data_IF_553396302094
#
_entry.id   IF_553396302094
#
_cell.length_a   1.000
_cell.length_b   1.000
_cell.length_c   1.000
_cell.angle_alpha   90.00
_cell.angle_beta   90.00
_cell.angle_gamma   90.00
#
_symmetry.space_group_name_H-M   'P 1'
#
loop_
_entity.id
_entity.type
_entity.pdbx_description
1 polymer ?
#
# COMPACT_ATOMS: atom_id res chain seq x y z
N UNK A 1 36.11 -9.47 14.18
CA UNK A 1 35.10 -10.26 14.99
C UNK A 1 34.60 -11.78 14.71
N UNK A 2 35.15 -12.83 15.42
CA UNK A 2 34.28 -14.46 15.24
C UNK A 2 33.56 -14.43 14.95
N UNK A 3 32.84 -15.34 14.37
CA UNK A 3 30.85 -15.96 14.41
C UNK A 3 30.70 -16.14 15.45
N UNK A 4 31.40 -17.03 15.84
CA UNK A 4 31.18 -17.49 17.37
C UNK A 4 31.17 -16.10 18.92
N UNK A 5 31.46 -15.35 18.57
CA UNK A 5 31.87 -14.25 19.30
C UNK A 5 30.90 -13.04 18.94
N UNK A 6 30.75 -13.16 17.80
CA UNK A 6 29.16 -12.14 17.48
C UNK A 6 27.87 -13.25 18.02
N UNK A 7 27.69 -14.16 17.72
CA UNK A 7 26.60 -14.44 18.51
C UNK A 7 26.51 -14.92 19.83
N UNK A 8 28.01 -14.67 20.51
CA UNK A 8 27.74 -14.37 22.22
C UNK A 8 27.09 -13.00 22.74
N UNK A 9 28.10 -12.11 21.96
CA UNK A 9 27.54 -10.43 22.56
C UNK A 9 26.43 -9.94 21.95
N UNK A 10 25.89 -9.97 20.65
CA UNK A 10 24.37 -9.99 20.07
C UNK A 10 23.28 -10.83 20.09
N UNK A 11 23.90 -11.96 20.93
CA UNK A 11 22.87 -12.90 21.02
C UNK A 11 21.88 -13.35 20.07
N UNK A 12 22.73 -13.91 19.02
CA UNK A 12 22.31 -14.12 17.74
C UNK A 12 22.56 -15.60 17.70
N UNK A 13 21.99 -16.48 17.06
CA UNK A 13 22.15 -17.88 16.11
C UNK A 13 23.40 -17.49 15.46
N UNK A 14 24.37 -18.24 15.72
CA UNK A 14 25.70 -18.58 14.88
C UNK A 14 25.43 -18.87 13.07
N UNK A 15 24.09 -20.11 13.06
CA UNK A 15 23.90 -19.99 11.82
C UNK A 15 22.99 -18.86 10.66
N UNK A 16 22.43 -17.79 12.04
CA UNK A 16 21.67 -16.79 11.04
C UNK A 16 23.35 -15.76 10.71
N UNK A 17 23.94 -15.28 11.29
CA UNK A 17 25.34 -14.78 10.99
C UNK A 17 25.68 -15.27 9.80
N UNK A 18 26.25 -16.54 9.77
CA UNK A 18 26.29 -17.32 8.73
C UNK A 18 25.81 -17.43 7.65
N UNK A 19 24.44 -17.14 7.93
CA UNK A 19 23.88 -16.95 6.22
C UNK A 19 23.60 -15.91 5.89
N UNK A 20 23.88 -14.96 6.40
CA UNK A 20 24.09 -13.43 6.73
C UNK A 20 25.57 -13.42 5.69
N UNK A 21 26.48 -13.60 6.19
CA UNK A 21 27.68 -13.77 5.25
C UNK A 21 28.02 -14.68 4.30
N UNK A 22 27.27 -15.43 4.35
CA UNK A 22 27.28 -16.52 2.92
C UNK A 22 26.50 -15.99 1.77
N UNK A 23 25.90 -14.50 2.01
CA UNK A 23 25.15 -14.33 0.88
C UNK A 23 23.73 -14.70 0.37
N UNK A 24 23.71 -16.33 0.55
CA UNK A 24 21.96 -16.85 0.93
C UNK A 24 20.85 -16.66 1.43
N UNK A 25 21.17 -15.28 2.45
CA UNK A 25 20.19 -14.46 2.13
C UNK A 25 20.94 -13.23 1.75
N UNK A 26 19.74 -12.92 1.08
CA UNK A 26 19.58 -11.85 -0.04
C UNK A 26 19.99 -10.20 0.70
N UNK A 27 21.21 -10.09 0.11
CA UNK A 27 21.03 -8.46 0.68
C UNK A 27 19.97 -7.61 0.45
N UNK A 28 19.66 -7.55 1.95
CA UNK A 28 17.96 -7.08 2.29
C UNK A 28 18.46 -6.05 3.12
N UNK A 29 18.08 -4.84 2.62
CA UNK A 29 18.04 -3.76 3.34
C UNK A 29 16.63 -4.14 4.93
N UNK A 30 16.35 -3.65 5.50
CA UNK A 30 15.95 -4.03 6.34
C UNK A 30 13.92 -3.54 5.73
N UNK A 31 13.99 -3.49 5.20
CA UNK A 31 12.21 -3.01 4.28
C UNK A 31 11.82 -4.36 3.43
N UNK A 32 12.44 -5.71 2.92
CA UNK A 32 12.37 -6.33 1.89
C UNK A 32 12.78 -7.68 2.57
N UNK A 33 12.12 -8.10 4.12
CA UNK A 33 11.57 -9.27 3.87
C UNK A 33 10.33 -9.61 4.53
N UNK A 34 9.67 -9.26 3.56
CA UNK A 34 7.87 -9.50 3.60
C UNK A 34 7.74 -11.34 3.68
N UNK A 35 7.68 -11.88 4.51
CA UNK A 35 7.42 -13.39 3.93
C UNK A 35 5.97 -13.01 3.57
N UNK A 36 6.07 -14.34 2.27
CA UNK A 36 4.90 -14.36 2.03
C UNK A 36 5.16 -14.08 0.45
N UNK A 37 4.10 -14.51 -0.72
CA UNK A 37 3.98 -14.25 -1.88
C UNK A 37 3.88 -12.59 -2.16
N UNK A 38 3.96 -12.02 -3.25
CA UNK A 38 4.18 -11.11 -3.35
C UNK A 38 2.73 -10.67 -3.61
N UNK A 39 1.89 -9.08 -3.61
CA UNK A 39 0.89 -8.81 -3.96
C UNK A 39 0.30 -9.22 -5.18
N UNK A 40 -0.87 -9.30 -5.08
CA UNK A 40 -1.64 -10.03 -6.11
C UNK A 40 -1.59 -8.91 -7.75
N UNK A 41 -1.25 -7.82 -7.59
CA UNK A 41 -1.49 -6.80 -8.51
C UNK A 41 0.46 -6.10 -8.64
N UNK A 42 1.03 -6.99 -8.28
CA UNK A 42 2.76 -6.55 -7.77
C UNK A 42 2.50 -5.28 -7.37
N UNK A 43 3.83 -5.23 -6.63
CA UNK A 43 4.26 -3.33 -5.73
C UNK A 43 4.16 -2.51 -6.87
N UNK A 44 4.47 -2.57 -7.65
CA UNK A 44 4.17 -1.63 -8.86
C UNK A 44 2.91 -1.15 -9.51
N UNK A 45 2.51 -2.38 -9.69
CA UNK A 45 0.80 -2.17 -10.27
C UNK A 45 0.10 -1.99 -9.19
N UNK A 46 0.04 -1.72 -7.13
CA UNK A 46 -0.64 -1.18 -6.89
C UNK A 46 -0.04 0.16 -6.12
N UNK A 47 1.12 0.35 -6.72
CA UNK A 47 1.61 2.02 -6.78
C UNK A 47 1.39 3.20 -7.66
N UNK A 48 0.95 2.48 -8.73
CA UNK A 48 0.05 2.95 -9.98
C UNK A 48 -1.42 3.56 -9.15
N UNK A 49 -2.26 2.58 -8.64
CA UNK A 49 -3.55 2.73 -8.28
C UNK A 49 -3.33 3.82 -7.14
N UNK A 50 -1.92 3.57 -6.26
CA UNK A 50 -2.48 4.73 -5.23
C UNK A 50 -2.25 5.78 -5.55
N UNK A 51 -1.04 6.26 -6.89
CA UNK A 51 -0.90 7.53 -7.28
C UNK A 51 -2.37 8.24 -7.73
N UNK A 52 -2.44 7.19 -8.59
CA UNK A 52 -3.97 7.58 -9.15
C UNK A 52 -5.27 8.04 -8.04
N UNK A 53 -5.31 7.69 -7.26
CA UNK A 53 -6.26 7.52 -6.16
C UNK A 53 -6.46 9.05 -5.28
N UNK A 54 -4.46 9.03 -5.16
CA UNK A 54 -4.07 9.95 -4.60
C UNK A 54 -4.49 11.30 -5.32
N UNK A 55 -4.22 11.53 -6.77
CA UNK A 55 -4.47 12.58 -7.44
C UNK A 55 -5.85 12.95 -7.67
N UNK A 56 -6.85 12.09 -7.82
CA UNK A 56 -8.24 12.17 -8.00
C UNK A 56 -9.19 12.70 -6.61
N UNK A 57 -8.44 12.59 -5.58
CA UNK A 57 -8.32 13.28 -4.63
C UNK A 57 -8.07 14.65 -4.07
N UNK A 58 -6.74 14.97 -4.69
CA UNK A 58 -6.07 16.49 -5.03
C UNK A 58 -7.24 17.07 -5.81
N UNK A 59 -7.98 16.28 -6.78
CA UNK A 59 -8.88 17.14 -7.59
C UNK A 59 -10.21 17.14 -7.64
N UNK A 60 -10.17 17.33 -6.07
CA UNK A 60 -11.49 16.97 -5.14
C UNK A 60 -12.80 16.04 -5.50
N UNK A 61 -11.89 14.72 -6.29
CA UNK A 61 -13.02 13.34 -6.37
C UNK A 61 -12.28 12.43 -5.47
N UNK A 62 -12.45 12.56 -4.25
CA UNK A 62 -12.03 11.03 -3.15
C UNK A 62 -12.94 9.53 -4.07
N UNK A 63 -12.52 8.99 -3.97
CA UNK A 63 -12.72 7.72 -4.79
C UNK A 63 -13.53 6.90 -3.46
N UNK A 64 -14.69 6.07 -3.81
CA UNK A 64 -15.28 5.13 -2.54
C UNK A 64 -14.69 3.83 -2.67
N UNK A 65 -14.76 2.96 -1.61
CA UNK A 65 -14.17 1.58 -1.65
C UNK A 65 -14.80 0.68 -2.97
N UNK A 66 -16.12 0.73 -3.39
CA UNK A 66 -16.68 0.36 -4.22
C UNK A 66 -16.59 0.74 -5.62
N UNK A 67 -15.89 1.95 -6.10
CA UNK A 67 -15.41 2.33 -7.33
C UNK A 67 -13.79 1.72 -7.10
N UNK A 68 -13.36 2.12 -6.43
CA UNK A 68 -11.81 1.53 -6.53
C UNK A 68 -11.90 -0.27 -6.16
N UNK A 69 -12.97 -1.13 -6.02
CA UNK A 69 -12.94 -2.28 -6.29
C UNK A 69 -13.10 -2.67 -7.80
N UNK A 70 -14.19 -2.14 -8.00
CA UNK A 70 -14.60 -1.72 -9.77
C UNK A 70 -13.55 -1.49 -10.80
N UNK A 71 -12.34 -0.39 -10.28
CA UNK A 71 -11.41 -0.26 -11.38
C UNK A 71 -10.61 -1.29 -11.23
N UNK A 72 -10.29 -1.79 -9.63
CA UNK A 72 -8.77 -3.05 -10.34
C UNK A 72 -10.12 -4.32 -11.11
N UNK A 73 -11.07 -4.60 -10.37
CA UNK A 73 -11.87 -5.68 -11.37
C UNK A 73 -11.54 -5.47 -12.81
N UNK A 74 -11.82 -4.39 -13.32
CA UNK A 74 -11.83 -3.99 -14.72
C UNK A 74 -10.26 -4.53 -14.97
N UNK A 75 -9.11 -4.01 -14.65
CA UNK A 75 -7.45 -4.04 -14.99
C UNK A 75 -7.43 -5.51 -14.24
N UNK A 76 -7.82 -6.21 -13.96
CA UNK A 76 -8.03 -7.83 -13.78
C UNK A 76 -8.45 -8.68 -15.00
N UNK A 77 -9.61 -7.80 -15.52
CA UNK A 77 -10.02 -8.30 -16.54
C UNK A 77 -9.50 -8.15 -17.76
N UNK A 78 -8.65 -7.21 -18.11
CA UNK A 78 -8.19 -6.40 -19.09
C UNK A 78 -6.89 -7.13 -19.41
N UNK A 79 -6.67 -7.39 -18.17
CA UNK A 79 -4.97 -7.93 -17.83
C UNK A 79 -5.00 -9.69 -17.99
N UNK A 80 -5.68 -10.23 -18.42
CA UNK A 80 -6.33 -12.07 -18.36
C UNK A 80 -5.69 -12.25 -17.37
N UNK A 81 -5.92 -12.13 -16.30
CA UNK A 81 -5.17 -12.57 -14.89
C UNK A 81 -6.59 -12.78 -13.87
N UNK A 82 -7.61 -13.10 -14.44
CA UNK A 82 -8.92 -13.64 -13.65
C UNK A 82 -9.15 -14.76 -12.69
N UNK A 83 -7.80 -15.63 -13.03
CA UNK A 83 -7.90 -16.85 -12.05
C UNK A 83 -6.91 -16.55 -10.35
N UNK A 84 -6.76 -15.41 -10.36
CA UNK A 84 -5.97 -14.46 -9.27
C UNK A 84 -7.48 -13.81 -8.05
N UNK A 85 -8.40 -13.62 -8.40
CA UNK A 85 -9.17 -13.33 -7.39
C UNK A 85 -10.41 -14.69 -7.73
N UNK A 86 -11.40 -14.88 -6.67
CA UNK A 86 -12.61 -15.91 -6.87
C UNK A 86 -13.35 -15.06 -7.52
N UNK A 87 -13.99 -15.22 -8.99
CA UNK A 87 -14.47 -14.63 -10.14
C UNK A 87 -14.16 -13.36 -10.27
N UNK A 88 -12.43 -13.31 -10.25
CA UNK A 88 -11.59 -11.92 -11.07
C UNK A 88 -12.29 -10.88 -9.91
N UNK A 89 -12.74 -10.67 -8.67
CA UNK A 89 -13.81 -9.43 -8.00
C UNK A 89 -12.22 -9.36 -6.85
N UNK A 90 -11.73 -8.33 -6.48
CA UNK A 90 -10.99 -8.57 -5.27
C UNK A 90 -12.46 -7.98 -4.12
N UNK A 91 -11.71 -9.03 -2.97
CA UNK A 91 -12.92 -9.02 -1.99
C UNK A 91 -12.13 -8.18 -0.89
N UNK A 92 -13.21 -8.16 0.55
CA UNK A 92 -12.49 -7.23 1.55
C UNK A 92 -11.39 -7.35 2.18
N UNK A 93 -10.70 -8.63 2.53
CA UNK A 93 -9.73 -9.11 2.62
C UNK A 93 -8.38 -8.42 1.55
N UNK A 94 -8.53 -8.36 0.32
CA UNK A 94 -7.52 -7.56 -0.68
C UNK A 94 -7.80 -5.75 0.02
N UNK A 95 -8.85 -6.03 -0.07
CA UNK A 95 -8.82 -4.32 0.58
C UNK A 95 -8.28 -3.71 1.47
N UNK A 96 -8.56 -4.40 2.81
CA UNK A 96 -7.89 -4.51 3.90
C UNK A 96 -6.71 -4.44 3.97
N UNK A 97 -5.88 -5.76 2.94
CA UNK A 97 -4.50 -5.48 3.00
C UNK A 97 -3.77 -4.37 1.72
N UNK A 98 -4.47 -3.99 0.94
CA UNK A 98 -4.01 -3.07 0.33
C UNK A 98 -3.82 -1.72 1.09
N UNK A 99 -4.90 -1.41 1.75
CA UNK A 99 -4.76 -0.08 2.39
C UNK A 99 -3.65 -0.14 3.89
N UNK A 100 -3.32 -1.73 4.41
CA UNK A 100 -2.05 -1.79 5.01
C UNK A 100 -1.07 -1.81 4.84
N UNK A 101 -0.91 -1.92 2.97
CA UNK A 101 0.38 -1.66 2.61
C UNK A 101 0.83 -0.13 2.00
N UNK A 102 -0.36 0.54 2.16
CA UNK A 102 -0.11 1.86 1.26
C UNK A 102 -0.34 3.07 2.81
N UNK A 103 -0.67 2.91 3.39
CA UNK A 103 -0.50 4.21 4.77
C UNK A 103 -1.05 5.64 4.44
N UNK A 104 -0.59 5.81 3.29
CA UNK A 104 -0.57 7.46 2.50
C UNK A 104 -2.66 7.29 2.23
N UNK A 105 -2.65 6.37 1.97
CA UNK A 105 -4.44 6.18 1.58
C UNK A 105 -5.12 6.20 3.11
N UNK A 106 -6.27 6.30 3.34
CA UNK A 106 -6.96 6.33 4.18
C UNK A 106 -8.09 6.77 4.25
N UNK A 107 -9.59 6.02 5.05
CA UNK A 107 -11.15 6.84 4.46
C UNK A 107 -11.10 7.38 5.46
N UNK A 108 -11.35 8.56 4.77
CA UNK A 108 -11.93 9.87 5.59
C UNK A 108 -13.66 10.31 5.12
N UNK A 109 -14.19 10.36 6.09
CA UNK A 109 -15.31 11.09 6.13
C UNK A 109 -15.43 12.43 6.02
N UNK A 110 -16.40 12.74 4.82
CA UNK A 110 -16.41 13.95 4.37
C UNK A 110 -16.85 14.82 5.51
N UNK A 111 -16.29 15.92 5.55
CA UNK A 111 -16.62 16.76 6.43
C UNK A 111 -17.80 17.63 6.07
N UNK A 112 -18.83 17.77 6.80
CA UNK A 112 -20.27 18.71 6.53
C UNK A 112 -19.81 19.86 6.53
N UNK A 113 -19.89 20.62 5.24
CA UNK A 113 -19.48 21.81 4.69
C UNK A 113 -20.52 22.56 5.62
N UNK A 114 -19.43 23.42 6.32
CA UNK A 114 -20.09 24.38 7.59
C UNK A 114 -20.72 25.20 7.04
N UNK A 115 -21.78 25.94 7.08
CA UNK A 115 -22.37 27.25 6.81
C UNK A 115 -21.48 28.40 6.69
N UNK A 116 -20.17 28.92 7.50
CA UNK A 116 -18.97 29.57 7.29
C UNK A 116 -18.42 29.41 6.38
N UNK A 117 -17.68 28.36 5.71
CA UNK A 117 -17.31 28.13 4.28
C UNK A 117 -18.52 28.29 3.20
N UNK A 118 -20.06 28.58 3.56
CA UNK A 118 -20.56 28.65 2.22
C UNK A 118 -20.88 30.42 2.35
N UNK A 119 -20.90 30.73 3.14
CA UNK A 119 -21.24 32.23 3.48
C UNK A 119 -19.88 32.83 2.69
N UNK A 120 -18.86 32.60 2.68
CA UNK A 120 -17.51 33.13 1.72
C UNK A 120 -17.84 33.52 0.77
N UNK A 121 -17.89 35.11 0.46
CA UNK A 121 -18.23 35.78 -0.81
C UNK A 121 -16.32 36.67 -1.26
N UNK A 122 -16.75 37.05 -2.83
CA UNK A 122 -15.28 37.35 -2.93
C UNK A 122 -14.64 38.33 -2.78
N UNK A 123 -15.85 39.27 -1.80
CA UNK A 123 -15.50 40.65 -1.60
C UNK A 123 -14.92 40.05 0.08
N UNK A 124 -15.29 39.23 0.43
CA UNK A 124 -14.89 38.87 2.01
C UNK A 124 -12.95 38.46 1.82
N UNK A 125 -12.71 38.03 0.52
CA UNK A 125 -11.74 37.95 0.38
C UNK A 125 -10.44 38.79 0.15
N UNK A 126 -11.06 39.86 -0.88
CA UNK A 126 -10.15 40.82 -1.18
C UNK A 126 -10.00 41.77 -0.11
N UNK A 127 -9.07 41.89 0.98
CA UNK A 127 -8.58 43.04 2.05
C UNK A 127 -8.03 44.01 1.21
#
# INVERSE_FOLDING_TARGET
>A
MKIRQASREFNVPKTTIQDYLSRKAPKISRKIRKTGPEPLLTFDGEEKIVNWTINLAKCGFPIKKSDLIATVESIIKSSNKQHLFKNGKPGQRWYSNFLKRHLEISLQEAEGINKARAIVTEESIRL
#
